data_IF_503309939726
#
_entry.id   IF_503309939726
#
_cell.length_a   1.000
_cell.length_b   1.000
_cell.length_c   1.000
_cell.angle_alpha   90.00
_cell.angle_beta   90.00
_cell.angle_gamma   90.00
#
_symmetry.space_group_name_H-M   'P 1'
#
loop_
_entity.id
_entity.type
_entity.pdbx_description
1 polymer ?
#
# COMPACT_ATOMS: atom_id res chain seq x y z
N UNK A 1 -14.53 -27.43 1.52
CA UNK A 1 -14.43 -25.91 1.68
C UNK A 1 -15.67 -25.32 2.40
N UNK A 2 -16.41 -26.10 3.00
CA UNK A 2 -17.97 -25.17 3.33
C UNK A 2 -17.35 -25.04 5.01
N UNK A 3 -16.72 -25.50 5.61
CA UNK A 3 -15.61 -25.34 6.63
C UNK A 3 -15.16 -24.24 7.03
N UNK A 4 -14.07 -24.05 5.65
CA UNK A 4 -12.83 -23.12 5.39
C UNK A 4 -13.46 -21.67 5.43
N UNK A 5 -14.23 -21.12 4.82
CA UNK A 5 -14.87 -19.96 4.98
C UNK A 5 -15.11 -19.34 6.23
N UNK A 6 -16.35 -20.22 7.05
CA UNK A 6 -16.28 -19.88 8.87
C UNK A 6 -15.88 -20.05 9.17
N UNK A 7 -14.47 -21.11 9.31
CA UNK A 7 -12.82 -21.08 10.19
C UNK A 7 -12.41 -19.64 9.87
N UNK A 8 -12.19 -19.38 8.59
CA UNK A 8 -10.93 -18.23 8.00
C UNK A 8 -11.59 -16.92 8.62
N UNK A 9 -13.39 -16.67 8.73
CA UNK A 9 -13.91 -15.45 9.07
C UNK A 9 -14.21 -15.50 11.03
N UNK A 10 -13.57 -16.79 11.50
CA UNK A 10 -13.54 -16.78 13.43
C UNK A 10 -12.14 -16.10 13.49
N UNK A 11 -11.05 -16.82 12.71
CA UNK A 11 -9.39 -16.13 12.75
C UNK A 11 -9.75 -14.55 12.20
N UNK A 12 -10.33 -14.42 11.38
CA UNK A 12 -10.23 -12.57 10.86
C UNK A 12 -10.61 -11.91 11.79
N UNK A 13 -11.76 -12.34 12.49
CA UNK A 13 -12.28 -11.97 13.73
C UNK A 13 -11.60 -11.71 14.79
N UNK A 14 -10.77 -12.69 15.77
CA UNK A 14 -9.21 -12.92 15.87
C UNK A 14 -8.40 -11.77 15.76
N UNK A 15 -7.98 -11.76 14.57
CA UNK A 15 -6.86 -10.99 14.25
C UNK A 15 -7.20 -9.21 14.05
N UNK A 16 -8.68 -8.77 13.87
CA UNK A 16 -9.15 -7.43 13.93
C UNK A 16 -8.92 -6.70 15.59
N UNK A 17 -8.87 -7.67 16.52
CA UNK A 17 -8.10 -7.23 17.75
C UNK A 17 -7.28 -6.55 17.79
N UNK A 18 -6.55 -6.44 19.25
CA UNK A 18 -5.41 -5.66 19.62
C UNK A 18 -4.09 -6.76 19.18
N UNK A 19 -3.14 -5.68 18.87
CA UNK A 19 -1.60 -6.62 18.74
C UNK A 19 -1.23 -7.40 19.40
N UNK A 20 -1.46 -8.15 20.72
CA UNK A 20 -1.22 -8.87 21.17
C UNK A 20 -2.49 -9.69 21.02
N UNK A 21 -3.97 -10.09 20.73
CA UNK A 21 -4.24 -11.01 20.24
C UNK A 21 -4.40 -11.43 18.81
N UNK A 22 -4.00 -10.47 17.65
CA UNK A 22 -3.29 -11.16 16.58
C UNK A 22 -1.56 -11.65 16.86
N UNK A 23 -0.93 -11.69 17.90
CA UNK A 23 0.09 -11.98 17.96
C UNK A 23 0.32 -13.24 18.89
N UNK A 24 -1.07 -13.65 19.41
CA UNK A 24 -1.61 -15.08 19.60
C UNK A 24 -1.99 -16.11 18.44
N UNK A 25 -2.88 -15.80 17.83
CA UNK A 25 -3.09 -15.99 16.66
C UNK A 25 -2.04 -16.62 15.68
N UNK A 26 -1.08 -15.75 15.59
CA UNK A 26 0.50 -15.64 14.37
C UNK A 26 0.86 -16.71 15.25
N UNK A 27 1.01 -16.79 16.72
CA UNK A 27 2.08 -17.62 17.02
C UNK A 27 1.35 -19.38 17.46
N UNK A 28 0.01 -19.35 17.23
CA UNK A 28 -0.36 -20.71 16.81
C UNK A 28 -0.11 -21.36 14.94
N UNK A 29 0.98 -20.76 14.62
CA UNK A 29 1.32 -21.12 13.21
C UNK A 29 0.26 -20.95 12.22
N UNK A 30 -0.18 -19.80 12.29
CA UNK A 30 -1.21 -19.13 10.96
C UNK A 30 -0.82 -19.23 10.15
N UNK A 31 0.58 -17.78 9.55
CA UNK A 31 0.84 -17.82 8.19
C UNK A 31 1.74 -18.83 7.54
N UNK A 32 2.00 -20.19 8.32
CA UNK A 32 2.00 -21.33 7.71
C UNK A 32 1.34 -21.99 6.86
N UNK A 33 -0.54 -21.78 6.73
CA UNK A 33 -1.21 -22.00 5.94
C UNK A 33 -1.74 -20.74 4.91
N UNK A 34 -0.59 -19.49 5.33
CA UNK A 34 -1.53 -18.58 4.29
C UNK A 34 -1.46 -18.58 2.52
N UNK A 35 -0.58 -19.08 2.55
CA UNK A 35 -0.10 -19.35 0.71
C UNK A 35 -0.65 -20.72 0.47
N UNK A 36 -1.61 -21.44 1.05
CA UNK A 36 -2.09 -22.45 0.48
C UNK A 36 -3.53 -21.40 -0.19
N UNK A 37 -3.73 -20.89 1.35
CA UNK A 37 -5.13 -19.92 1.28
C UNK A 37 -5.42 -19.22 -0.13
N UNK A 38 -4.31 -18.38 -0.18
CA UNK A 38 -4.36 -17.03 -1.60
C UNK A 38 -3.65 -17.99 -2.59
N UNK A 39 -3.66 -19.38 -2.88
CA UNK A 39 -3.60 -20.26 -4.05
C UNK A 39 -4.82 -21.08 -3.95
N UNK A 40 -5.89 -20.77 -3.70
CA UNK A 40 -7.68 -21.58 -3.72
C UNK A 40 -8.16 -20.71 -5.02
N UNK A 41 -8.39 -21.74 -5.45
CA UNK A 41 -9.47 -21.29 -6.89
C UNK A 41 -11.06 -20.77 -6.30
N UNK A 42 -11.19 -20.44 -5.12
CA UNK A 42 -12.44 -19.82 -4.70
C UNK A 42 -12.35 -18.59 -4.45
N UNK A 43 -12.77 -17.57 -5.06
CA UNK A 43 -12.90 -16.24 -4.23
C UNK A 43 -13.21 -15.41 -3.44
N UNK A 44 -14.34 -16.34 -2.96
CA UNK A 44 -14.51 -16.21 -1.30
C UNK A 44 -13.40 -16.70 -0.22
N UNK A 45 -12.28 -17.29 -0.76
CA UNK A 45 -11.54 -17.50 0.35
C UNK A 45 -10.43 -16.58 -0.09
N UNK A 46 -10.13 -16.64 -1.09
CA UNK A 46 -9.17 -15.62 -0.77
C UNK A 46 -9.63 -13.84 -0.75
N UNK A 47 -10.32 -13.53 -0.80
CA UNK A 47 -11.16 -12.12 -0.19
C UNK A 47 -10.92 -12.30 1.43
N UNK A 48 -11.41 -13.46 1.53
CA UNK A 48 -11.16 -13.51 3.28
C UNK A 48 -10.16 -13.63 3.63
N UNK A 49 -8.61 -14.47 3.09
CA UNK A 49 -7.55 -14.23 3.27
C UNK A 49 -6.67 -13.24 3.22
N UNK A 50 -7.26 -12.18 1.99
CA UNK A 50 -6.48 -10.70 1.76
C UNK A 50 -7.24 -9.75 3.11
N UNK A 51 -8.48 -10.19 3.48
CA UNK A 51 -9.29 -9.60 4.61
C UNK A 51 -8.34 -9.31 5.92
N UNK A 52 -8.08 -11.10 6.30
CA UNK A 52 -7.81 -11.55 7.19
C UNK A 52 -5.86 -10.94 7.60
N UNK A 53 -4.91 -10.73 6.15
CA UNK A 53 -3.96 -10.04 6.21
C UNK A 53 -3.75 -8.78 6.21
N UNK A 54 -4.99 -7.93 5.75
CA UNK A 54 -4.99 -6.62 6.14
C UNK A 54 -5.24 -6.03 7.53
N UNK A 55 -5.97 -7.13 8.37
CA UNK A 55 -6.13 -6.60 9.55
C UNK A 55 -4.70 -6.79 10.37
N UNK A 56 -3.81 -8.47 9.93
CA UNK A 56 -2.36 -8.63 10.64
C UNK A 56 -1.69 -7.46 9.96
N UNK A 57 -1.32 -7.16 9.22
CA UNK A 57 -0.50 -6.52 8.26
C UNK A 57 -0.86 -4.24 8.66
N UNK A 58 -1.97 -4.33 9.23
CA UNK A 58 -2.60 -3.06 10.39
C UNK A 58 -1.97 -2.73 11.57
N UNK A 59 -1.10 -4.36 11.97
CA UNK A 59 -0.75 -4.20 13.10
C UNK A 59 0.83 -3.71 13.58
N UNK A 60 1.76 -4.29 14.15
CA UNK A 60 3.26 -3.67 14.72
C UNK A 60 4.08 -4.11 13.54
N UNK A 61 5.29 -3.79 13.40
CA UNK A 61 6.35 -3.84 12.76
C UNK A 61 7.24 -4.93 12.52
N UNK A 62 6.90 -6.08 13.87
CA UNK A 62 6.46 -7.14 13.84
C UNK A 62 6.24 -8.43 13.54
N UNK A 63 4.33 -8.13 12.92
CA UNK A 63 3.36 -8.80 12.52
C UNK A 63 3.79 -8.59 10.95
N UNK A 64 3.92 -7.29 10.37
CA UNK A 64 4.42 -7.14 8.97
C UNK A 64 5.66 -8.09 8.95
N UNK A 65 6.94 -7.57 9.61
CA UNK A 65 7.83 -8.31 9.08
C UNK A 65 7.72 -10.25 9.09
N UNK A 66 6.69 -10.43 9.78
CA UNK A 66 6.32 -12.08 9.82
C UNK A 66 5.97 -12.51 8.65
N UNK A 67 4.67 -11.30 8.46
CA UNK A 67 4.19 -11.38 7.01
C UNK A 67 5.29 -11.94 5.69
N UNK A 68 6.18 -10.92 5.75
CA UNK A 68 6.96 -10.51 5.02
C UNK A 68 8.11 -12.01 5.05
N UNK A 69 8.50 -12.43 6.35
CA UNK A 69 9.07 -13.72 6.58
C UNK A 69 8.68 -15.20 5.97
N UNK A 70 7.36 -15.11 5.40
CA UNK A 70 6.39 -16.14 5.54
C UNK A 70 6.25 -16.38 3.69
N UNK A 71 6.68 -15.26 2.84
CA UNK A 71 6.55 -15.03 1.94
C UNK A 71 5.60 -15.01 1.29
N UNK A 72 4.36 -13.84 1.66
CA UNK A 72 3.16 -14.23 1.52
C UNK A 72 3.18 -12.92 0.38
N UNK A 73 3.70 -11.68 0.81
CA UNK A 73 3.93 -10.34 -0.18
C UNK A 73 3.34 -10.66 -2.02
N UNK A 74 4.54 -11.73 -2.67
CA UNK A 74 4.60 -12.12 -3.67
C UNK A 74 3.20 -12.89 -4.63
N UNK A 75 2.59 -13.38 -3.72
CA UNK A 75 1.37 -13.96 -3.63
C UNK A 75 0.08 -12.95 -3.18
N UNK A 76 -0.02 -11.70 -2.56
CA UNK A 76 -0.62 -10.90 -2.72
C UNK A 76 -0.63 -9.51 -3.73
N UNK A 77 0.68 -9.24 -4.21
CA UNK A 77 0.60 -8.56 -5.37
C UNK A 77 0.25 -9.21 -6.56
N UNK A 78 0.27 -10.72 -6.66
CA UNK A 78 -0.03 -11.28 -7.58
C UNK A 78 -1.81 -11.38 -7.40
N UNK A 79 -2.24 -11.11 -6.43
CA UNK A 79 -3.86 -10.95 -6.68
C UNK A 79 -4.32 -9.90 -6.68
N UNK A 80 -3.53 -8.39 -5.89
CA UNK A 80 -4.03 -7.30 -6.41
C UNK A 80 -4.30 -7.43 -8.29
N UNK A 81 -2.97 -7.19 -8.55
CA UNK A 81 -2.86 -7.46 -10.08
C UNK A 81 -4.18 -8.33 -11.15
N UNK A 82 -4.80 -9.44 -10.90
CA UNK A 82 -5.37 -10.45 -11.80
C UNK A 82 -6.45 -11.12 -11.03
N UNK A 83 -6.94 -10.87 -10.03
CA UNK A 83 -7.73 -11.39 -8.89
C UNK A 83 -9.25 -10.20 -9.70
N UNK A 84 -10.45 -10.83 -9.26
CA UNK A 84 -11.87 -10.23 -9.20
C UNK A 84 -11.96 -8.82 -8.44
N UNK A 85 -12.35 -7.84 -9.32
CA UNK A 85 -12.28 -6.57 -8.01
C UNK A 85 -13.09 -6.74 -6.39
N UNK A 86 -12.89 -7.11 -6.29
CA UNK A 86 -13.89 -7.65 -4.50
C UNK A 86 -12.21 -7.97 -3.83
N UNK A 87 -11.37 -9.08 -4.33
CA UNK A 87 -10.08 -10.00 -3.85
C UNK A 87 -9.28 -8.80 -3.72
N UNK A 88 -9.43 -8.05 -5.03
CA UNK A 88 -8.12 -6.35 -5.04
C UNK A 88 -8.30 -5.90 -4.20
N UNK A 89 -9.10 -5.33 -3.99
CA UNK A 89 -9.91 -4.59 -2.45
C UNK A 89 -9.24 -4.78 -1.58
N UNK A 90 -9.16 -6.22 -0.86
CA UNK A 90 -8.85 -6.26 0.13
C UNK A 90 -7.52 -7.07 0.03
N UNK A 91 -6.47 -7.00 -1.32
CA UNK A 91 -4.84 -7.37 -1.38
C UNK A 91 -4.39 -5.69 -0.97
N UNK A 92 -5.43 -5.27 -1.95
CA UNK A 92 -4.78 -3.94 -1.85
C UNK A 92 -4.89 -2.51 -0.80
N UNK A 93 -5.82 -3.07 0.37
CA UNK A 93 -6.01 -2.76 2.20
C UNK A 93 -4.50 -3.71 2.59
N UNK A 94 -4.22 -4.76 2.37
CA UNK A 94 -3.01 -5.17 2.91
C UNK A 94 -1.84 -5.03 2.21
N UNK A 95 -1.40 -4.43 1.09
CA UNK A 95 -0.42 -3.54 0.71
C UNK A 95 0.00 -2.87 1.17
N UNK A 96 -1.54 -1.63 1.37
CA UNK A 96 -0.92 -0.02 2.09
C UNK A 96 -1.07 -0.34 3.48
N UNK A 97 -1.30 -1.29 4.29
CA UNK A 97 -1.29 -1.38 5.54
C UNK A 97 0.17 -1.62 5.79
N UNK A 98 1.04 -2.46 5.24
CA UNK A 98 2.76 -3.00 5.27
C UNK A 98 3.41 -1.71 4.51
N UNK A 99 2.81 -0.60 4.05
CA UNK A 99 3.64 0.45 3.76
C UNK A 99 3.52 1.39 4.57
N UNK A 100 2.13 1.50 5.05
CA UNK A 100 1.69 2.66 6.05
C UNK A 100 2.62 2.24 7.54
N UNK A 101 3.42 1.06 7.57
CA UNK A 101 3.78 0.54 8.75
C UNK A 101 4.88 0.08 8.72
N UNK A 102 5.69 0.36 7.29
CA UNK A 102 6.92 -0.38 6.93
C UNK A 102 8.19 0.82 7.57
N UNK A 103 8.88 -0.26 7.19
CA UNK A 103 10.15 0.23 7.57
C UNK A 103 11.10 0.64 6.01
N UNK A 104 12.08 1.33 5.92
CA UNK A 104 13.01 1.09 4.59
C UNK A 104 13.37 0.02 4.09
N UNK A 105 13.81 -1.12 4.56
CA UNK A 105 14.54 -2.33 4.54
C UNK A 105 13.12 -3.00 3.80
N UNK A 106 12.25 -2.91 4.38
CA UNK A 106 10.66 -3.59 3.96
C UNK A 106 10.20 -2.72 2.60
N UNK A 107 10.30 -1.52 2.66
CA UNK A 107 10.16 -0.92 0.86
C UNK A 107 10.96 -1.62 0.14
N UNK A 108 12.17 -1.23 0.32
CA UNK A 108 13.23 -1.55 -1.03
C UNK A 108 12.76 -3.78 -0.94
N UNK A 109 12.31 -4.51 -0.15
CA UNK A 109 11.63 -5.61 -0.40
C UNK A 109 10.34 -5.32 -1.35
N UNK A 110 9.35 -4.94 -0.91
CA UNK A 110 8.23 -4.18 -1.45
C UNK A 110 8.81 -3.99 -3.11
N UNK A 111 9.51 -3.08 -3.55
CA UNK A 111 10.04 -2.64 -4.53
C UNK A 111 10.57 -3.94 -5.62
N UNK A 112 11.53 -4.52 -4.70
CA UNK A 112 12.22 -5.60 -5.72
C UNK A 112 10.83 -6.72 -6.14
N UNK A 113 9.82 -6.65 -5.14
CA UNK A 113 8.53 -7.33 -5.27
C UNK A 113 7.54 -7.11 -6.46
N UNK A 114 8.10 -6.03 -7.34
CA UNK A 114 7.05 -4.62 -8.18
C UNK A 114 5.71 -4.35 -7.65
N UNK A 115 5.42 -3.83 -6.13
CA UNK A 115 4.38 -3.11 -5.65
C UNK A 115 4.32 -2.28 -6.74
N UNK A 116 4.76 -1.19 -7.16
CA UNK A 116 4.75 -0.39 -7.97
C UNK A 116 3.42 -0.49 -9.22
N UNK A 117 4.22 -1.21 -10.36
CA UNK A 117 3.58 -2.18 -10.94
C UNK A 117 1.98 -2.68 -10.34
N UNK A 118 1.61 -3.06 -9.26
CA UNK A 118 0.95 -3.94 -8.66
C UNK A 118 -0.49 -2.78 -8.44
N UNK A 119 0.13 -1.77 -7.26
CA UNK A 119 -0.79 -0.12 -7.01
C UNK A 119 -1.11 0.59 -7.84
N UNK A 120 -0.46 0.56 -9.06
CA UNK A 120 -0.73 1.12 -9.71
C UNK A 120 -1.73 0.71 -10.60
N UNK A 121 -1.96 -0.09 -10.96
CA UNK A 121 -3.40 -1.09 -11.33
C UNK A 121 -4.74 -0.97 -11.19
N UNK A 122 -4.56 -0.41 -9.52
CA UNK A 122 -5.76 0.23 -8.86
C UNK A 122 -6.06 1.18 -9.30
N UNK A 123 -5.86 2.29 -9.59
CA UNK A 123 -5.71 3.76 -10.28
C UNK A 123 -6.62 3.42 -11.51
N UNK A 124 -6.68 2.79 -12.27
CA UNK A 124 -8.00 2.13 -12.83
C UNK A 124 -9.35 1.93 -12.91
N UNK A 125 -9.47 1.76 -11.65
CA UNK A 125 -11.14 1.17 -10.20
C UNK A 125 -11.87 2.20 -10.76
N UNK A 126 -12.94 2.37 -10.47
CA UNK A 126 -14.18 3.37 -10.22
C UNK A 126 -14.31 3.30 -8.72
N UNK A 127 -13.72 3.41 -8.32
CA UNK A 127 -13.54 3.48 -6.46
C UNK A 127 -12.56 4.54 -5.83
N UNK A 128 -13.12 6.04 -5.97
CA UNK A 128 -12.23 7.22 -5.16
C UNK A 128 -11.40 7.03 -4.41
N UNK A 129 -11.88 5.74 -2.96
CA UNK A 129 -11.41 5.76 -1.69
C UNK A 129 -10.11 5.01 -2.19
N UNK A 130 -10.44 3.95 -3.40
CA UNK A 130 -8.89 3.32 -3.04
C UNK A 130 -8.15 3.95 -4.11
N UNK A 131 -8.05 4.42 -5.29
CA UNK A 131 -7.61 5.15 -5.74
C UNK A 131 -6.91 6.70 -4.85
N UNK A 132 -7.25 6.95 -3.91
CA UNK A 132 -6.82 7.98 -2.74
C UNK A 132 -6.23 6.95 -2.09
N UNK A 133 -6.38 5.80 -1.56
CA UNK A 133 -5.52 5.18 -0.74
C UNK A 133 -3.92 4.58 -1.35
N UNK A 134 -4.47 4.52 -2.64
CA UNK A 134 -2.83 4.01 -3.62
C UNK A 134 -2.25 5.23 -3.81
N UNK A 135 -2.90 6.49 -3.96
CA UNK A 135 -1.93 7.41 -4.18
C UNK A 135 -1.24 7.75 -2.92
N UNK A 136 -1.72 7.66 -1.89
CA UNK A 136 -1.52 8.09 -0.31
C UNK A 136 -0.07 6.71 0.04
N UNK A 137 -0.45 5.82 0.08
CA UNK A 137 0.90 4.21 -0.35
C UNK A 137 1.88 5.06 -1.56
N UNK A 138 1.62 5.28 -2.22
CA UNK A 138 2.60 5.84 -3.81
C UNK A 138 3.48 7.03 -3.32
N UNK A 139 2.75 8.07 -2.14
CA UNK A 139 3.76 9.07 -2.06
C UNK A 139 4.43 8.50 -0.88
N UNK A 140 4.00 7.93 0.34
CA UNK A 140 4.77 7.26 1.05
C UNK A 140 6.41 6.42 0.54
N UNK A 141 6.09 5.43 -0.29
CA UNK A 141 7.06 4.88 -1.10
C UNK A 141 7.97 6.35 -1.49
N UNK A 142 7.28 6.83 -2.19
CA UNK A 142 8.53 7.89 -3.49
C UNK A 142 8.92 9.20 -2.18
N UNK A 143 8.44 9.27 -1.05
CA UNK A 143 9.00 10.13 0.05
C UNK A 143 9.99 9.09 0.77
N UNK A 144 9.98 8.15 0.84
CA UNK A 144 11.15 7.78 1.41
C UNK A 144 12.25 7.37 0.88
N UNK A 145 11.93 7.01 -0.66
CA UNK A 145 12.81 6.55 -2.11
C UNK A 145 13.59 7.70 -1.69
N UNK A 146 13.26 9.07 -1.83
CA UNK A 146 13.39 11.03 -2.21
C UNK A 146 15.09 10.92 -0.61
N UNK A 147 14.33 10.51 0.96
CA UNK A 147 15.03 10.04 2.11
C UNK A 147 16.41 9.55 1.35
N UNK A 148 16.49 8.48 1.01
CA UNK A 148 17.68 7.46 0.95
C UNK A 148 18.27 7.72 -0.29
N UNK A 149 17.86 8.94 -1.19
CA UNK A 149 19.13 9.21 -2.51
C UNK A 149 18.23 8.01 -3.44
N UNK A 150 17.19 7.13 -3.91
CA UNK A 150 16.57 6.06 -4.36
C UNK A 150 15.60 6.49 -5.45
N UNK A 151 15.07 7.92 -5.32
CA UNK A 151 14.36 8.40 -6.61
C UNK A 151 14.29 8.09 -7.88
N UNK A 152 15.22 8.19 -8.24
CA UNK A 152 15.26 8.24 -9.67
C UNK A 152 15.00 6.51 -9.85
N UNK A 153 15.56 5.13 -9.30
CA UNK A 153 15.06 4.06 -9.57
C UNK A 153 13.64 4.23 -9.62
N UNK A 154 13.18 4.83 -8.42
CA UNK A 154 11.78 4.65 -8.28
C UNK A 154 10.93 5.42 -9.41
N UNK A 155 11.44 6.04 -9.83
CA UNK A 155 10.68 6.97 -11.15
C UNK A 155 10.50 6.63 -12.71
N UNK A 156 12.39 5.85 -13.07
CA UNK A 156 12.14 5.26 -13.65
C UNK A 156 11.49 3.64 -13.74
N UNK A 157 11.41 2.90 -12.74
CA UNK A 157 10.30 1.63 -12.54
C UNK A 157 8.69 1.91 -12.67
N UNK A 158 8.26 3.09 -12.02
CA UNK A 158 6.80 4.17 -12.07
C UNK A 158 6.47 3.58 -13.89
N UNK A 159 7.79 4.58 -14.85
CA UNK A 159 7.69 4.16 -15.88
C UNK A 159 7.82 2.96 -16.47
N UNK A 160 8.55 2.14 -16.70
CA UNK A 160 8.64 0.45 -17.03
C UNK A 160 7.18 0.37 -16.80
N UNK A 161 6.65 0.38 -15.54
CA UNK A 161 5.68 -0.70 -15.28
C UNK A 161 4.05 0.08 -15.87
N UNK A 162 4.43 1.42 -16.01
CA UNK A 162 3.45 2.52 -17.17
C UNK A 162 2.15 2.73 -16.07
N UNK A 163 3.31 2.94 -14.83
CA UNK A 163 2.07 3.55 -13.93
C UNK A 163 2.25 4.85 -13.99
N UNK A 164 3.14 5.46 -14.43
CA UNK A 164 2.81 6.94 -15.22
C UNK A 164 1.57 7.69 -15.72
N UNK A 165 2.06 6.84 -17.09
CA UNK A 165 0.89 7.13 -17.60
C UNK A 165 -0.82 6.96 -17.17
N UNK A 166 -0.95 5.80 -15.91
CA UNK A 166 -2.52 5.86 -15.32
C UNK A 166 -2.22 7.02 -14.23
N UNK A 167 -0.73 7.45 -13.81
CA UNK A 167 -0.97 8.31 -12.59
C UNK A 167 -1.66 9.79 -13.35
N UNK A 168 -0.78 9.67 -14.36
CA UNK A 168 -1.49 11.43 -15.58
C UNK A 168 -2.63 10.90 -15.89
N UNK A 169 -3.25 10.08 -16.08
CA UNK A 169 -4.97 9.78 -16.45
C UNK A 169 -5.91 10.36 -15.82
N UNK A 170 -5.50 10.48 -14.46
CA UNK A 170 -5.88 10.93 -13.25
C UNK A 170 -6.63 12.39 -13.21
N UNK A 171 -5.36 13.23 -13.71
CA UNK A 171 -5.56 14.54 -13.85
C UNK A 171 -6.63 14.96 -14.81
N UNK A 172 -7.64 13.83 -15.77
CA UNK A 172 -8.54 13.82 -16.54
C UNK A 172 -9.84 13.15 -15.66
N UNK A 173 -9.54 13.16 -14.07
CA UNK A 173 -10.75 12.37 -13.96
C UNK A 173 -12.08 13.18 -13.24
N UNK A 174 -12.62 13.01 -13.32
CA UNK A 174 -14.56 14.45 -12.61
C UNK A 174 -13.91 14.47 -11.35
N UNK A 175 -13.29 13.68 -10.62
CA UNK A 175 -13.28 13.82 -8.98
C UNK A 175 -12.11 15.02 -8.88
N UNK A 176 -12.23 16.12 -8.56
CA UNK A 176 -11.27 16.94 -7.85
C UNK A 176 -9.96 16.59 -7.35
N UNK A 177 -10.15 15.92 -6.02
CA UNK A 177 -9.76 15.06 -5.41
C UNK A 177 -8.14 13.98 -6.01
N UNK A 178 -9.10 13.35 -6.78
CA UNK A 178 -8.01 12.70 -7.84
C UNK A 178 -7.24 13.51 -8.59
N UNK A 179 -7.53 14.19 -9.41
CA UNK A 179 -6.72 15.25 -10.20
C UNK A 179 -5.59 15.80 -8.79
N UNK A 180 -5.73 16.22 -8.09
CA UNK A 180 -5.41 17.10 -7.02
C UNK A 180 -4.10 16.18 -6.26
N UNK A 181 -4.31 14.56 -6.33
CA UNK A 181 -3.28 13.93 -5.80
C UNK A 181 -2.05 13.62 -7.22
N UNK A 182 -2.92 13.57 -8.26
CA UNK A 182 -2.29 13.53 -9.24
C UNK A 182 -1.21 13.93 -9.78
N UNK A 183 -1.48 15.44 -9.65
CA UNK A 183 -0.92 16.82 -9.92
C UNK A 183 0.13 17.30 -9.10
N UNK A 184 0.15 16.72 -7.86
CA UNK A 184 1.09 17.21 -7.01
C UNK A 184 2.25 15.97 -6.78
N UNK A 185 1.85 14.69 -7.41
CA UNK A 185 2.30 13.40 -7.20
C UNK A 185 3.64 13.96 -8.08
N UNK A 186 2.97 14.71 -9.29
CA UNK A 186 3.88 14.66 -10.58
C UNK A 186 4.71 15.94 -10.31
N UNK A 187 3.94 17.15 -10.22
CA UNK A 187 5.07 17.77 -9.45
C UNK A 187 5.82 17.53 -8.59
N UNK A 188 5.62 17.05 -7.72
CA UNK A 188 6.72 16.81 -6.31
C UNK A 188 7.71 15.69 -6.76
N UNK A 189 7.44 15.07 -7.97
CA UNK A 189 8.43 13.60 -7.94
C UNK A 189 8.63 13.39 -9.46
N UNK A 190 8.41 14.32 -10.30
CA UNK A 190 8.16 14.07 -12.17
C UNK A 190 8.90 15.91 -12.42
N UNK A 191 8.86 16.62 -11.84
CA UNK A 191 8.68 17.94 -12.78
C UNK A 191 10.17 18.49 -12.09
N UNK A 192 10.63 18.22 -10.57
CA UNK A 192 11.83 18.48 -10.15
C UNK A 192 13.24 17.86 -11.14
N UNK A 193 12.80 16.79 -11.50
CA UNK A 193 13.78 15.95 -12.38
C UNK A 193 14.50 16.13 -13.90
N UNK A 194 13.61 17.41 -14.25
CA UNK A 194 14.27 18.05 -15.16
C UNK A 194 15.00 19.49 -14.97
N UNK A 195 15.22 19.59 -13.82
CA UNK A 195 16.03 21.34 -14.16
C UNK A 195 17.49 20.74 -13.52
N UNK A 196 17.61 19.47 -13.68
CA UNK A 196 19.61 19.30 -13.88
C UNK A 196 20.68 19.15 -15.40
N UNK A 197 20.37 20.23 -16.35
CA UNK A 197 20.74 20.21 -17.50
C UNK A 197 20.59 22.11 -17.51
N UNK A 198 21.31 22.59 -17.03
CA UNK A 198 21.73 23.84 -16.82
C UNK A 198 22.35 24.66 -15.87
N UNK A 199 23.87 24.63 -15.92
CA UNK A 199 24.57 25.48 -14.79
C UNK A 199 25.49 26.57 -15.76
N UNK A 200 25.87 27.70 -15.80
CA UNK A 200 26.10 28.14 -14.44
C UNK A 200 25.51 30.11 -14.28
N UNK A 201 25.33 30.60 -12.89
CA UNK A 201 26.05 31.49 -12.76
C UNK A 201 25.29 32.32 -11.41
N UNK A 202 26.05 32.33 -9.98
CA UNK A 202 26.16 32.94 -9.03
C UNK A 202 25.14 34.28 -8.57
N UNK A 203 24.19 34.37 -7.39
CA UNK A 203 24.40 35.24 -6.51
C UNK A 203 23.40 34.80 -5.41
N UNK A 204 23.51 34.96 -3.86
CA UNK A 204 23.40 35.15 -3.07
C UNK A 204 21.78 35.52 -2.15
N UNK A 205 21.59 35.14 -1.05
CA UNK A 205 20.43 35.95 -0.23
C UNK A 205 19.61 35.25 0.69
N UNK A 206 20.59 35.18 1.59
CA UNK A 206 19.82 34.35 3.21
C UNK A 206 18.55 35.71 3.82
N UNK A 207 17.75 34.85 3.93
CA UNK A 207 16.93 34.84 5.44
C UNK A 207 16.34 33.80 5.36
N UNK A 208 16.41 33.78 6.91
CA UNK A 208 15.52 32.34 7.64
C UNK A 208 14.04 33.31 8.09
N UNK A 209 13.31 32.19 8.46
CA UNK A 209 12.60 32.19 9.45
C UNK A 209 11.31 31.12 9.27
N UNK A 210 11.39 30.56 10.94
CA UNK A 210 10.51 29.60 11.58
C UNK A 210 9.25 29.43 11.39
N UNK A 211 8.27 28.61 11.56
CA UNK A 211 7.63 28.57 12.34
C UNK A 211 6.64 27.06 12.60
N UNK A 212 6.23 26.40 13.62
CA UNK A 212 6.51 25.60 14.56
C UNK A 212 5.24 24.20 14.51
N UNK A 213 5.47 23.13 14.58
CA UNK A 213 4.78 22.00 15.25
C UNK A 213 3.82 21.53 14.84
N UNK A 214 3.27 20.27 14.96
CA UNK A 214 2.69 19.22 14.92
C UNK A 214 0.99 19.04 15.18
N UNK A 215 0.55 18.46 14.38
CA UNK A 215 -0.62 17.34 14.35
C UNK A 215 -0.29 15.91 13.39
N UNK A 216 0.32 15.61 14.94
CA UNK A 216 0.43 13.98 14.64
C UNK A 216 -1.16 13.20 14.32
N UNK A 217 -1.57 12.97 13.16
CA UNK A 217 -2.74 12.12 13.03
C UNK A 217 -2.75 10.35 13.05
N UNK A 218 -3.42 10.05 14.32
CA UNK A 218 -3.65 8.51 13.98
C UNK A 218 -4.26 7.81 13.48
N UNK A 219 -4.07 6.85 12.29
CA UNK A 219 -5.26 6.24 11.97
C UNK A 219 -6.64 5.47 12.64
N UNK A 220 -7.61 6.00 13.01
CA UNK A 220 -8.84 5.92 13.21
C UNK A 220 -9.08 4.71 12.78
N UNK A 221 -9.22 3.34 13.23
CA UNK A 221 -10.23 2.34 12.43
C UNK A 221 -11.69 2.58 12.23
N UNK A 222 -11.70 2.98 11.14
CA UNK A 222 -13.62 2.91 10.98
C UNK A 222 -13.82 1.77 9.69
N UNK A 223 -13.43 0.45 10.25
CA UNK A 223 -14.46 -0.70 9.71
C UNK A 223 -15.35 -1.11 10.42
N UNK A 224 -15.62 -0.85 11.57
CA UNK A 224 -16.66 -0.64 12.89
C UNK A 224 -17.91 -0.43 12.65
N UNK A 225 -18.56 -1.01 11.49
CA UNK A 225 -20.12 -0.73 11.07
C UNK A 225 -20.54 -1.11 9.88
N UNK A 226 -20.69 -2.16 10.03
CA UNK A 226 -22.17 -2.55 8.85
C UNK A 226 -21.95 -4.14 8.52
N UNK A 227 -22.50 -4.89 9.68
CA UNK A 227 -23.04 -6.04 9.82
C UNK A 227 -24.27 -6.53 10.47
N UNK A 228 -25.33 -6.11 9.70
CA UNK A 228 -26.35 -7.13 10.14
C UNK A 228 -26.55 -8.25 10.10
N UNK A 229 -26.56 -8.49 11.60
CA UNK A 229 -26.60 -9.71 12.19
C UNK A 229 -27.71 -11.26 10.78
#
# INVERSE_FOLDING_TARGET
AAIISPALRAIGNLVIGTDKQTQAVLDCGLLKHVPTLLNNQKSTILKEACWMLSNITAGTQSQISAVIHFNIIPSVLKLLETAEFKVQKEACWAVCNVISGGTGEQYDYLFSQGVLGALTSMLSVNDSKIIGMVMEALEKLFENAKEHDNLETYCLELENCRGLDLVEKLQDHENAEMYSYAYKFIEKYFNDAEEEETDPQESTGSVANNFSQDEEFTFKNTQASNFDF
#
